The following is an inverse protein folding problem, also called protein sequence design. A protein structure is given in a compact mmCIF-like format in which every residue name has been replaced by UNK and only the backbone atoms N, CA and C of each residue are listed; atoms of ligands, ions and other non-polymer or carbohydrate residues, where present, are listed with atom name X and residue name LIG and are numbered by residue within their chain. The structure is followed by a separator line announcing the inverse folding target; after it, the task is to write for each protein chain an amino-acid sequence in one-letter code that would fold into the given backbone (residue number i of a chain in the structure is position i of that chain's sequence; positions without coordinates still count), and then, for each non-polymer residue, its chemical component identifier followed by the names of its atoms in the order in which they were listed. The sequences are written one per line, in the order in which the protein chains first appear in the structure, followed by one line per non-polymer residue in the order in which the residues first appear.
data_IF_148587437180
#
_entry.id   IF_148587437180
#
_cell.length_a   1.000
_cell.length_b   1.000
_cell.length_c   1.000
_cell.angle_alpha   90.00
_cell.angle_beta   90.00
_cell.angle_gamma   90.00
#
_symmetry.space_group_name_H-M   'P 1'
#
loop_
_entity.id
_entity.type
_entity.pdbx_description
1 polymer ?
#
# COMPACT_ATOMS: atom_id res chain seq x y z
N UNK A 1 4.36 63.55 21.13
CA UNK A 1 3.75 62.36 21.89
C UNK A 1 4.53 60.87 21.95
N UNK A 2 5.63 60.44 21.17
CA UNK A 2 6.07 59.51 20.81
C UNK A 2 7.87 59.71 21.91
N UNK A 3 8.25 60.72 21.95
CA UNK A 3 9.57 60.94 23.21
C UNK A 3 8.61 61.30 24.53
N UNK A 4 7.34 61.34 24.88
CA UNK A 4 6.93 61.60 26.14
C UNK A 4 6.63 60.03 26.94
N UNK A 5 6.01 59.18 25.93
CA UNK A 5 5.85 57.39 26.52
C UNK A 5 7.52 57.16 26.57
N UNK A 6 8.11 57.24 25.94
CA UNK A 6 10.22 56.82 26.29
C UNK A 6 10.29 57.38 27.54
N UNK A 7 10.01 58.66 28.27
CA UNK A 7 10.39 59.37 29.65
C UNK A 7 9.64 58.53 30.09
N UNK A 8 7.99 58.45 30.19
CA UNK A 8 7.33 57.53 31.50
C UNK A 8 8.07 56.65 31.74
N UNK A 9 8.36 55.62 30.75
CA UNK A 9 9.18 54.03 30.88
C UNK A 9 10.14 54.16 31.54
N UNK A 10 10.99 55.51 31.20
CA UNK A 10 12.25 54.80 31.88
C UNK A 10 12.24 55.44 34.05
N UNK A 11 11.08 55.78 34.44
CA UNK A 11 10.48 55.70 35.72
C UNK A 11 10.01 54.51 36.24
N UNK A 12 10.24 53.35 35.95
CA UNK A 12 8.96 52.13 36.35
C UNK A 12 9.93 50.87 37.11
N UNK A 13 9.94 50.72 37.92
CA UNK A 13 10.76 49.64 38.31
C UNK A 13 11.03 48.53 37.30
N UNK A 14 12.15 47.54 37.32
CA UNK A 14 12.42 46.82 36.32
C UNK A 14 11.97 45.72 36.36
N UNK A 15 10.98 44.90 37.80
CA UNK A 15 9.96 43.74 37.33
C UNK A 15 8.64 44.45 36.64
N UNK A 16 8.69 45.61 35.80
CA UNK A 16 6.77 45.83 35.23
C UNK A 16 7.53 46.15 33.91
N UNK A 17 9.07 45.99 33.66
CA UNK A 17 9.37 45.53 32.08
C UNK A 17 9.86 44.13 31.76
N UNK A 18 10.03 43.08 33.03
CA UNK A 18 10.23 42.11 32.71
C UNK A 18 8.75 40.96 32.44
N UNK A 19 7.59 41.30 32.46
CA UNK A 19 6.38 41.29 32.70
C UNK A 19 5.82 41.37 31.38
N UNK A 20 6.18 42.61 30.95
CA UNK A 20 6.27 43.49 29.76
C UNK A 20 6.78 42.44 28.20
N UNK A 21 8.33 41.88 28.78
CA UNK A 21 8.94 40.89 27.47
C UNK A 21 8.07 39.78 27.81
N UNK A 22 7.40 39.22 28.50
CA UNK A 22 7.32 37.69 28.78
C UNK A 22 5.57 37.90 28.22
N UNK A 23 5.08 39.32 28.30
CA UNK A 23 3.83 39.06 27.94
C UNK A 23 3.85 39.09 26.08
N UNK A 24 4.55 39.74 25.52
CA UNK A 24 5.22 40.17 24.65
C UNK A 24 5.77 38.76 23.78
N UNK A 25 6.57 37.63 24.57
CA UNK A 25 7.26 36.38 23.60
C UNK A 25 6.34 35.52 23.54
N UNK A 26 5.15 35.48 24.46
CA UNK A 26 4.03 34.39 24.53
C UNK A 26 3.02 34.80 23.40
N UNK A 27 2.79 35.98 23.09
CA UNK A 27 2.04 36.63 21.64
C UNK A 27 2.83 36.48 20.60
N UNK A 28 3.73 36.36 20.83
CA UNK A 28 5.07 35.92 19.66
C UNK A 28 5.12 34.97 19.15
N UNK A 29 4.71 33.68 20.50
CA UNK A 29 4.68 32.48 20.25
C UNK A 29 3.51 31.24 19.44
N UNK A 30 2.70 32.02 20.01
CA UNK A 30 1.42 31.86 19.28
C UNK A 30 1.27 32.10 18.11
N UNK A 31 1.32 33.30 17.74
CA UNK A 31 1.67 33.67 16.56
C UNK A 31 2.55 33.30 15.50
N UNK A 32 3.36 32.80 15.52
CA UNK A 32 4.37 32.07 14.90
C UNK A 32 4.50 30.64 14.77
N UNK A 33 3.52 29.99 15.48
CA UNK A 33 3.25 28.53 14.95
C UNK A 33 1.78 28.64 13.84
N UNK A 34 1.02 29.80 13.54
CA UNK A 34 0.46 29.82 12.97
C UNK A 34 0.82 30.37 11.12
N UNK A 35 2.04 30.53 10.76
CA UNK A 35 2.49 30.65 9.54
C UNK A 35 3.81 30.45 9.19
N UNK A 36 4.20 28.96 8.52
CA UNK A 36 4.94 28.28 7.56
C UNK A 36 4.76 27.16 7.20
N UNK A 37 3.87 26.92 5.76
CA UNK A 37 4.52 25.82 4.87
C UNK A 37 4.16 26.65 3.81
N UNK A 38 5.38 26.99 3.18
CA UNK A 38 5.48 27.24 1.58
C UNK A 38 5.50 26.55 1.03
N UNK A 39 4.72 26.22 -0.55
CA UNK A 39 5.06 25.44 -1.82
C UNK A 39 6.39 24.67 -1.74
N UNK A 40 5.99 23.29 -2.13
CA UNK A 40 7.22 22.26 -2.70
C UNK A 40 6.59 22.17 -4.07
N UNK A 41 6.93 21.96 -5.08
CA UNK A 41 6.79 21.25 -6.09
C UNK A 41 7.25 19.77 -6.53
N UNK A 42 6.56 18.87 -7.13
CA UNK A 42 7.22 17.60 -6.60
C UNK A 42 8.19 16.77 -7.23
N UNK A 43 8.91 16.03 -6.44
CA UNK A 43 9.35 14.70 -6.55
C UNK A 43 9.95 14.23 -5.76
N UNK A 44 10.08 12.83 -5.90
CA UNK A 44 10.40 11.60 -4.05
C UNK A 44 9.13 11.78 -3.69
N UNK A 45 8.78 10.75 -3.33
CA UNK A 45 8.09 9.80 -2.49
C UNK A 45 8.02 8.17 -2.89
N UNK A 46 9.52 8.06 -3.07
CA UNK A 46 9.83 6.34 -3.14
C UNK A 46 10.04 6.06 -1.58
N UNK A 47 9.84 4.94 -1.56
CA UNK A 47 10.06 4.19 -0.07
C UNK A 47 10.17 4.53 1.28
N UNK A 48 9.00 3.64 1.81
CA UNK A 48 9.22 3.50 3.30
C UNK A 48 8.52 4.91 4.04
N UNK A 49 7.18 4.56 4.70
CA UNK A 49 6.67 5.09 6.06
C UNK A 49 7.17 6.87 6.09
N UNK A 50 5.51 7.62 5.27
CA UNK A 50 5.34 8.93 6.11
C UNK A 50 4.80 8.60 7.97
N UNK A 51 5.89 8.68 9.01
CA UNK A 51 4.81 9.02 10.18
C UNK A 51 4.11 9.64 10.43
N UNK A 52 2.78 9.67 10.62
CA UNK A 52 1.93 10.51 11.18
C UNK A 52 2.47 10.88 12.41
N UNK A 53 2.59 12.32 12.56
CA UNK A 53 2.31 12.66 14.20
C UNK A 53 1.38 13.57 14.07
N UNK A 54 0.26 12.46 14.54
CA UNK A 54 -0.95 12.68 15.04
C UNK A 54 -1.27 12.27 16.22
N UNK A 55 -0.53 11.35 17.24
CA UNK A 55 -0.30 10.73 18.45
C UNK A 55 -0.58 11.65 19.77
N UNK A 56 -0.65 12.75 20.08
CA UNK A 56 -0.19 13.78 21.10
C UNK A 56 -1.30 14.57 21.72
N UNK A 57 -2.71 14.39 21.30
CA UNK A 57 -3.83 15.24 21.73
C UNK A 57 -5.12 14.46 22.32
N UNK A 58 -4.83 13.06 22.07
CA UNK A 58 -5.91 12.02 23.17
C UNK A 58 -5.41 11.71 24.25
N UNK A 59 -4.33 12.00 25.22
CA UNK A 59 -3.66 11.41 26.39
C UNK A 59 -2.95 12.50 27.22
N UNK A 60 -4.27 13.33 27.74
CA UNK A 60 -3.99 14.47 28.82
C UNK A 60 -5.31 14.19 30.02
N UNK A 61 -6.50 13.57 29.45
CA UNK A 61 -7.72 13.08 30.79
C UNK A 61 -7.65 12.24 31.13
N UNK A 62 -7.02 10.80 30.69
CA UNK A 62 -7.91 9.64 31.43
C UNK A 62 -6.81 8.92 32.28
N UNK A 63 -5.91 9.68 33.54
CA UNK A 63 -5.24 8.66 34.92
C UNK A 63 -5.16 9.57 35.97
N UNK A 64 -6.50 9.38 36.72
CA UNK A 64 -6.09 8.90 38.17
C UNK A 64 -7.57 8.74 38.78
N UNK A 65 -7.68 7.55 38.48
CA UNK A 65 -8.52 7.00 40.01
C UNK A 65 -7.66 5.68 40.61
N UNK A 66 -7.40 5.99 41.82
CA UNK A 66 -6.88 4.62 42.82
C UNK A 66 -6.60 5.33 44.28
N UNK A 67 -8.24 4.92 45.19
CA UNK A 67 -7.84 4.16 46.36
C UNK A 67 -7.99 5.45 47.41
N UNK A 68 -8.42 5.31 48.47
CA UNK A 68 -8.42 5.33 50.15
C UNK A 68 -8.79 6.31 51.12
N UNK A 69 -10.08 5.80 51.73
CA UNK A 69 -10.95 5.82 53.21
C UNK A 69 -9.93 6.72 53.98
N UNK A 70 -10.40 7.20 55.16
CA UNK A 70 -10.94 7.44 55.60
C UNK A 70 -11.24 8.84 56.62
N UNK A 71 -12.22 9.66 57.33
CA UNK A 71 -12.14 10.08 58.49
C UNK A 71 -11.96 10.83 58.76
N UNK A 72 -12.30 12.39 59.57
CA UNK A 72 -13.85 12.46 60.48
C UNK A 72 -13.78 14.11 60.43
N UNK A 73 -14.63 14.28 61.34
CA UNK A 73 -14.85 15.56 62.38
C UNK A 73 -16.03 16.63 61.82
N UNK A 74 -16.84 17.15 62.85
CA UNK A 74 -17.86 17.83 62.49
C UNK A 74 -17.30 18.92 62.85
N UNK A 75 -17.92 20.56 61.91
CA UNK A 75 -18.10 21.65 62.78
C UNK A 75 -19.19 22.29 61.80
N UNK A 76 -19.58 23.16 62.78
CA UNK A 76 -21.21 23.69 62.50
C UNK A 76 -20.84 25.24 61.67
N UNK A 77 -22.22 25.71 61.00
CA UNK A 77 -22.15 26.87 60.83
C UNK A 77 -21.39 27.76 59.88
N UNK A 78 -21.11 27.71 58.60
CA UNK A 78 -20.43 28.04 57.38
C UNK A 78 -21.17 28.35 55.93
N UNK A 79 -21.55 29.67 55.28
CA UNK A 79 -22.67 29.30 54.60
C UNK A 79 -22.80 28.49 53.27
N UNK A 80 -23.55 27.85 52.28
CA UNK A 80 -23.71 27.83 51.04
C UNK A 80 -23.06 27.95 49.97
N UNK A 81 -22.51 29.22 50.33
CA UNK A 81 -21.29 29.92 49.51
C UNK A 81 -19.70 29.17 49.43
N UNK A 82 -19.90 28.60 50.64
CA UNK A 82 -17.89 28.09 50.56
C UNK A 82 -17.62 26.64 49.76
N UNK A 83 -19.15 26.43 49.59
CA UNK A 83 -19.27 25.09 49.09
C UNK A 83 -18.68 25.24 46.87
N UNK A 84 -18.83 26.40 46.42
CA UNK A 84 -18.70 26.69 45.40
C UNK A 84 -16.87 26.80 44.30
N UNK A 85 -16.25 27.26 45.67
CA UNK A 85 -15.13 27.54 45.64
C UNK A 85 -13.73 26.46 44.94
N UNK A 86 -13.99 25.04 45.12
CA UNK A 86 -13.06 24.12 44.70
C UNK A 86 -13.65 23.90 43.20
N UNK A 87 -12.70 23.65 42.12
CA UNK A 87 -12.66 23.62 41.27
C UNK A 87 -11.59 22.53 40.63
N UNK A 88 -11.89 21.08 40.63
CA UNK A 88 -10.96 20.42 40.22
C UNK A 88 -11.74 18.97 39.68
N UNK A 89 -12.83 18.71 39.12
CA UNK A 89 -13.37 17.98 37.94
C UNK A 89 -14.09 18.04 37.02
N UNK A 90 -14.10 18.58 36.04
CA UNK A 90 -15.46 19.54 34.88
C UNK A 90 -17.05 19.08 35.14
N UNK A 91 -17.10 18.05 34.96
CA UNK A 91 -18.09 17.55 34.68
C UNK A 91 -19.17 17.26 36.28
N UNK A 92 -18.22 16.71 37.51
CA UNK A 92 -18.56 16.49 38.72
C UNK A 92 -18.70 17.91 38.98
N UNK A 93 -18.33 18.89 39.07
CA UNK A 93 -17.94 20.18 39.31
C UNK A 93 -19.44 20.91 39.15
N UNK A 94 -19.52 21.24 37.70
CA UNK A 94 -21.06 21.58 37.53
C UNK A 94 -22.25 21.45 37.80
N UNK A 95 -21.98 19.26 38.00
CA UNK A 95 -23.67 19.14 38.55
C UNK A 95 -23.48 19.49 40.00
N UNK A 96 -22.45 19.34 40.58
CA UNK A 96 -22.39 19.95 42.06
C UNK A 96 -22.73 21.51 42.11
N UNK A 97 -22.17 22.49 40.96
CA UNK A 97 -22.49 23.78 41.29
C UNK A 97 -24.17 23.76 40.68
N UNK A 98 -24.61 23.28 40.12
CA UNK A 98 -26.14 22.98 39.22
C UNK A 98 -27.23 22.64 40.92
N UNK A 99 -26.36 21.77 41.68
CA UNK A 99 -27.18 21.75 42.86
C UNK A 99 -26.52 22.68 44.08
N UNK A 100 -25.98 23.34 43.97
CA UNK A 100 -25.58 24.01 44.96
C UNK A 100 -26.63 25.58 44.40
N UNK A 101 -26.83 26.14 43.33
CA UNK A 101 -27.31 27.00 43.13
C UNK A 101 -28.57 27.04 43.29
N UNK A 102 -29.25 25.99 42.96
CA UNK A 102 -30.55 25.10 42.35
C UNK A 102 -31.18 25.89 44.43
N UNK A 103 -29.99 25.18 45.22
CA UNK A 103 -30.74 25.29 46.81
C UNK A 103 -30.34 26.79 46.92
N UNK A 104 -29.46 27.45 46.47
CA UNK A 104 -29.32 29.31 47.00
C UNK A 104 -30.85 29.79 46.30
N UNK A 105 -31.18 29.92 44.98
CA UNK A 105 -32.50 29.95 44.37
C UNK A 105 -33.39 29.77 45.39
N UNK A 106 -33.57 28.63 45.91
CA UNK A 106 -34.88 27.95 46.50
C UNK A 106 -34.97 29.37 47.84
N UNK A 107 -33.64 29.40 48.42
CA UNK A 107 -33.57 29.73 49.95
C UNK A 107 -33.72 31.64 50.16
N UNK A 108 -33.12 32.01 48.35
CA UNK A 108 -33.34 33.06 47.58
C UNK A 108 -35.24 33.80 47.38
N UNK A 109 -35.50 33.23 46.67
CA UNK A 109 -37.10 33.17 46.06
C UNK A 109 -37.74 32.77 47.76
N UNK A 110 -37.64 32.24 48.40
CA UNK A 110 -38.53 31.99 49.98
C UNK A 110 -38.48 33.13 50.56
N UNK A 111 -37.36 34.41 50.55
CA UNK A 111 -36.95 35.27 51.21
C UNK A 111 -36.06 35.03 52.43
N UNK A 112 -35.68 33.77 52.64
CA UNK A 112 -34.62 33.01 53.50
C UNK A 112 -33.47 33.32 53.51
N UNK A 113 -32.73 33.80 52.40
CA UNK A 113 -31.14 34.23 51.91
C UNK A 113 -31.55 35.63 51.21
N UNK A 114 -30.20 36.68 51.21
CA UNK A 114 -30.41 37.80 50.57
C UNK A 114 -28.68 38.08 49.90
N UNK A 115 -28.80 38.23 48.54
CA UNK A 115 -27.72 38.53 47.47
C UNK A 115 -27.20 39.69 48.02
N UNK A 116 -25.74 39.91 48.64
CA UNK A 116 -25.03 41.47 48.25
C UNK A 116 -24.97 41.80 47.02
N UNK A 117 -24.85 42.90 46.73
CA UNK A 117 -24.55 43.57 45.88
C UNK A 117 -22.94 42.60 44.69
N UNK A 118 -22.11 42.63 45.90
CA UNK A 118 -21.13 42.01 45.24
C UNK A 118 -21.27 40.61 44.74
N UNK A 119 -21.83 40.00 45.80
CA UNK A 119 -22.33 38.33 45.12
C UNK A 119 -23.02 38.28 43.77
N UNK A 120 -23.89 39.37 43.74
CA UNK A 120 -24.40 39.06 42.73
C UNK A 120 -23.84 39.26 40.90
N UNK A 121 -22.65 40.15 41.53
CA UNK A 121 -21.83 40.83 40.46
C UNK A 121 -21.05 39.25 40.31
N UNK A 122 -20.77 38.52 41.13
CA UNK A 122 -19.74 37.35 41.27
C UNK A 122 -20.96 36.23 40.56
N UNK A 123 -21.89 36.30 41.03
CA UNK A 123 -22.94 35.31 40.26
C UNK A 123 -23.36 35.43 38.59
N UNK A 124 -22.71 36.61 38.08
CA UNK A 124 -22.82 37.28 36.94
C UNK A 124 -22.03 36.95 36.20
N UNK A 125 -20.76 37.04 36.44
CA UNK A 125 -19.43 36.62 36.16
C UNK A 125 -19.37 34.96 35.90
N UNK A 126 -20.20 33.95 36.51
CA UNK A 126 -20.58 32.69 36.36
C UNK A 126 -21.21 32.32 35.15
N UNK A 127 -22.06 33.46 35.56
CA UNK A 127 -23.34 33.10 34.20
C UNK A 127 -22.90 33.23 33.00
N UNK A 128 -21.24 33.86 32.65
CA UNK A 128 -20.87 34.06 31.60
C UNK A 128 -19.66 33.57 31.04
N UNK A 129 -18.81 32.55 32.22
CA UNK A 129 -18.09 32.02 32.13
C UNK A 129 -18.73 30.50 31.53
N UNK A 130 -20.00 30.28 32.19
CA UNK A 130 -20.95 29.26 31.40
C UNK A 130 -21.42 29.24 30.08
N UNK A 131 -21.59 30.74 29.10
CA UNK A 131 -22.11 31.14 28.11
C UNK A 131 -21.10 30.72 26.98
N UNK A 132 -19.23 31.03 27.68
CA UNK A 132 -18.21 30.71 26.78
C UNK A 132 -17.87 29.13 26.99
N UNK A 133 -18.24 28.13 27.89
CA UNK A 133 -18.54 27.13 28.44
C UNK A 133 -18.98 25.97 26.83
N UNK A 134 -20.02 26.83 26.84
CA UNK A 134 -21.42 26.19 26.11
C UNK A 134 -20.59 26.42 24.62
N UNK A 135 -20.18 27.57 24.11
CA UNK A 135 -19.69 27.87 22.53
C UNK A 135 -17.96 26.88 22.59
N UNK A 136 -17.34 26.93 23.85
CA UNK A 136 -16.40 25.59 23.23
C UNK A 136 -17.10 23.95 23.11
N UNK A 137 -17.58 23.92 23.82
CA UNK A 137 -18.40 22.61 23.72
C UNK A 137 -18.96 22.75 22.16
N UNK A 138 -19.31 23.45 21.72
CA UNK A 138 -19.90 23.25 20.33
C UNK A 138 -18.77 23.39 19.60
N UNK A 139 -17.94 23.82 20.04
CA UNK A 139 -16.35 23.93 18.77
C UNK A 139 -15.72 22.47 19.00
N UNK A 140 -15.85 21.83 20.25
CA UNK A 140 -15.27 20.47 20.05
C UNK A 140 -16.07 19.26 19.29
N UNK A 141 -17.45 20.13 19.57
CA UNK A 141 -18.12 19.16 18.92
C UNK A 141 -17.94 18.97 17.09
N UNK A 142 -17.75 20.35 17.33
CA UNK A 142 -16.92 20.41 15.15
C UNK A 142 -15.70 19.48 15.00
N UNK A 143 -15.12 19.66 15.82
CA UNK A 143 -13.36 18.83 15.79
C UNK A 143 -13.81 17.08 15.64
N UNK A 144 -14.60 16.99 16.53
CA UNK A 144 -14.90 15.57 16.45
C UNK A 144 -15.75 15.40 15.30
N UNK A 145 -16.98 15.97 14.95
CA UNK A 145 -17.19 15.68 13.81
C UNK A 145 -16.43 15.36 12.51
N UNK A 146 -15.12 16.18 12.86
CA UNK A 146 -14.30 16.35 11.80
C UNK A 146 -13.45 15.38 11.37
N UNK A 147 -13.12 14.87 12.73
CA UNK A 147 -12.61 13.49 13.61
C UNK A 147 -12.93 11.88 12.57
N UNK A 148 -14.04 12.08 12.97
CA UNK A 148 -15.05 10.76 12.22
C UNK A 148 -15.00 10.79 10.78
N UNK A 149 -15.09 12.20 9.98
CA UNK A 149 -14.97 12.46 9.07
C UNK A 149 -13.69 11.80 8.05
N UNK A 150 -12.65 12.65 8.76
CA UNK A 150 -11.26 12.60 8.67
C UNK A 150 -11.21 11.04 8.26
N UNK A 151 -11.63 10.18 8.94
CA UNK A 151 -11.54 8.78 9.47
C UNK A 151 -12.14 7.40 8.12
N UNK A 152 -13.08 7.98 8.24
CA UNK A 152 -14.13 7.76 6.99
C UNK A 152 -13.17 8.29 5.40
N UNK A 153 -12.91 9.33 4.94
CA UNK A 153 -12.13 9.51 4.24
C UNK A 153 -10.86 8.85 3.95
N UNK A 154 -10.35 8.13 4.83
CA UNK A 154 -8.83 7.83 4.70
C UNK A 154 -9.30 6.07 4.67
N UNK A 155 -10.84 5.62 5.11
CA UNK A 155 -11.44 4.16 4.43
C UNK A 155 -11.35 4.21 2.97
N UNK A 156 -12.32 5.49 2.61
CA UNK A 156 -12.43 5.49 1.25
C UNK A 156 -11.56 5.51 0.42
N UNK A 157 -9.99 6.16 0.71
CA UNK A 157 -9.03 6.22 -0.12
C UNK A 157 -8.42 5.19 -0.67
N UNK A 158 -8.54 4.26 -0.05
CA UNK A 158 -7.97 2.27 -0.13
C UNK A 158 -8.18 1.96 -1.44
N UNK A 159 -7.78 2.09 -2.46
CA UNK A 159 -8.16 1.85 -4.04
C UNK A 159 -6.74 0.58 -4.64
N UNK A 160 -6.88 -0.12 -5.38
CA UNK A 160 -6.50 -1.03 -5.97
C UNK A 160 -6.33 -0.04 -7.16
N UNK A 161 -4.79 -0.21 -7.92
CA UNK A 161 -4.24 0.32 -9.24
C UNK A 161 -4.78 -0.77 -10.30
N UNK A 162 -5.90 -0.27 -10.64
CA UNK A 162 -6.13 -1.20 -11.74
C UNK A 162 -6.12 -1.15 -13.37
N UNK A 163 -5.03 0.10 -13.30
CA UNK A 163 -4.63 0.25 -15.05
C UNK A 163 -3.33 -0.28 -15.05
N UNK A 164 -2.84 -0.55 -14.26
CA UNK A 164 -1.38 -0.90 -14.27
C UNK A 164 -1.53 -2.37 -14.39
N UNK A 165 -2.39 -3.21 -13.36
CA UNK A 165 -2.75 -4.62 -13.62
C UNK A 165 -3.30 -4.65 -15.25
N UNK A 166 -4.50 -4.37 -15.32
CA UNK A 166 -4.55 -4.35 -16.72
C UNK A 166 -3.31 -4.43 -18.08
N UNK A 167 -2.69 -3.41 -17.60
CA UNK A 167 -2.17 -3.14 -19.01
C UNK A 167 -1.14 -4.25 -18.77
N UNK A 168 -0.53 -5.04 -17.58
CA UNK A 168 0.39 -5.86 -17.56
C UNK A 168 -0.08 -7.39 -17.94
N UNK A 169 -1.45 -7.49 -17.41
CA UNK A 169 -2.29 -8.63 -18.07
C UNK A 169 -2.48 -8.34 -19.58
N UNK A 170 -2.63 -7.25 -20.12
CA UNK A 170 -2.56 -7.12 -21.73
C UNK A 170 -1.45 -7.48 -21.97
N UNK A 171 -0.29 -7.11 -21.66
CA UNK A 171 0.94 -7.77 -22.13
C UNK A 171 1.17 -9.11 -22.35
N UNK A 172 0.84 -9.46 -21.05
CA UNK A 172 0.98 -10.93 -20.70
C UNK A 172 0.58 -12.04 -22.06
N UNK A 173 -0.98 -11.33 -22.39
CA UNK A 173 -1.76 -12.44 -22.93
C UNK A 173 -1.44 -12.29 -24.00
N UNK A 174 -0.59 -10.67 -24.66
CA UNK A 174 0.52 -10.52 -26.36
C UNK A 174 1.38 -11.68 -26.35
N UNK A 175 2.15 -11.62 -25.15
CA UNK A 175 3.43 -11.86 -25.24
C UNK A 175 2.99 -13.95 -25.41
N UNK A 176 1.95 -14.24 -24.50
CA UNK A 176 1.18 -15.47 -24.73
C UNK A 176 1.22 -16.32 -26.32
N UNK A 177 0.16 -15.12 -26.89
CA UNK A 177 0.36 -15.26 -28.00
C UNK A 177 0.91 -15.35 -28.98
N UNK A 178 1.89 -14.51 -29.07
CA UNK A 178 3.02 -14.27 -29.72
C UNK A 178 3.98 -15.47 -30.15
N UNK A 179 4.06 -16.12 -28.55
CA UNK A 179 4.90 -17.53 -28.33
C UNK A 179 4.15 -18.16 -29.00
N UNK A 180 2.93 -18.93 -28.71
CA UNK A 180 2.04 -19.71 -29.46
C UNK A 180 2.18 -20.21 -30.90
N UNK A 181 2.25 -18.80 -31.46
CA UNK A 181 1.67 -18.17 -32.60
C UNK A 181 3.46 -19.14 -33.37
N UNK A 182 4.04 -18.55 -32.91
CA UNK A 182 5.96 -18.54 -32.99
C UNK A 182 6.20 -20.34 -33.09
N UNK A 183 5.39 -20.76 -31.75
CA UNK A 183 5.93 -22.29 -31.85
C UNK A 183 5.10 -23.17 -32.87
N UNK A 184 3.81 -22.44 -33.43
CA UNK A 184 3.20 -22.58 -34.54
C UNK A 184 3.78 -23.27 -36.06
N UNK A 185 4.76 -21.93 -36.32
CA UNK A 185 5.38 -21.59 -37.10
C UNK A 185 6.57 -22.57 -37.02
N UNK A 186 7.07 -22.89 -35.77
CA UNK A 186 8.42 -23.71 -35.71
C UNK A 186 8.26 -25.30 -36.16
N UNK A 187 6.90 -25.78 -35.87
CA UNK A 187 6.23 -27.04 -36.21
C UNK A 187 5.92 -26.81 -38.04
N UNK A 188 5.90 -25.58 -38.32
CA UNK A 188 5.24 -25.91 -39.80
C UNK A 188 6.83 -26.17 -40.77
N UNK A 189 8.28 -25.42 -40.30
CA UNK A 189 9.34 -25.32 -40.45
C UNK A 189 10.38 -26.84 -40.34
N UNK A 190 9.68 -27.12 -39.25
CA UNK A 190 10.37 -28.74 -39.10
C UNK A 190 9.88 -29.68 -40.04
N UNK A 191 8.36 -29.47 -40.38
CA UNK A 191 8.03 -30.46 -41.36
C UNK A 191 8.77 -30.08 -42.61
N UNK A 192 8.73 -28.96 -43.10
CA UNK A 192 9.38 -28.48 -44.52
C UNK A 192 10.91 -29.09 -44.23
N UNK A 193 11.57 -28.85 -42.88
CA UNK A 193 12.86 -29.62 -42.71
C UNK A 193 13.12 -31.20 -42.98
N UNK A 194 12.29 -32.03 -42.40
CA UNK A 194 12.11 -33.25 -42.60
C UNK A 194 11.98 -33.82 -43.86
N UNK A 195 10.72 -32.98 -44.59
CA UNK A 195 10.21 -33.47 -46.15
C UNK A 195 11.99 -32.96 -47.05
N UNK A 196 12.48 -32.15 -47.26
CA UNK A 196 13.60 -31.40 -47.60
C UNK A 196 14.79 -32.53 -47.27
N UNK A 197 15.08 -33.16 -46.14
CA UNK A 197 16.20 -33.86 -45.78
C UNK A 197 15.56 -35.81 -45.75
N UNK A 198 15.12 -35.93 -46.42
CA UNK A 198 14.18 -37.40 -46.48
C UNK A 198 13.98 -37.21 -48.02
N UNK A 199 13.78 -36.07 -48.94
CA UNK A 199 13.88 -36.33 -50.15
C UNK A 199 15.82 -36.47 -50.59
N UNK A 200 16.44 -35.73 -49.68
CA UNK A 200 18.02 -35.29 -50.50
C UNK A 200 18.19 -36.97 -50.11
N UNK A 201 18.24 -37.65 -48.64
CA UNK A 201 18.42 -38.72 -48.14
C UNK A 201 18.05 -39.76 -49.15
N UNK A 202 16.66 -39.96 -49.69
CA UNK A 202 16.48 -40.47 -50.52
C UNK A 202 17.08 -40.68 -52.10
N UNK A 203 17.28 -39.49 -52.63
CA UNK A 203 18.23 -39.31 -53.78
C UNK A 203 19.63 -39.92 -53.78
N UNK A 204 20.53 -39.68 -52.54
CA UNK A 204 21.73 -40.04 -52.28
C UNK A 204 21.53 -41.68 -52.15
N UNK A 205 20.48 -42.29 -51.40
CA UNK A 205 20.22 -43.76 -51.55
C UNK A 205 20.24 -44.73 -52.24
N UNK A 206 19.43 -44.41 -53.10
CA UNK A 206 18.84 -45.46 -54.20
C UNK A 206 19.34 -44.50 -55.80
N UNK A 207 20.65 -44.97 -56.47
CA UNK A 207 21.11 -44.59 -57.44
C UNK A 207 22.27 -45.76 -58.03
N UNK A 208 21.98 -46.47 -58.69
CA UNK A 208 22.64 -47.46 -59.78
C UNK A 208 22.95 -46.27 -60.78
N UNK A 209 24.79 -47.20 -61.17
CA UNK A 209 25.47 -46.51 -61.79
C UNK A 209 24.66 -46.55 -63.09
N UNK A 210 25.06 -46.39 -64.51
CA UNK A 210 24.92 -47.11 -65.55
C UNK A 210 25.55 -48.36 -65.50
N UNK A 211 24.78 -49.54 -66.42
CA UNK A 211 25.20 -50.58 -66.29
C UNK A 211 26.55 -51.32 -66.55
N UNK A 212 27.06 -50.09 -67.86
CA UNK A 212 28.63 -50.90 -68.22
C UNK A 212 29.29 -49.92 -67.29
N UNK A 213 29.41 -49.13 -66.41
CA UNK A 213 30.20 -48.60 -65.25
C UNK A 213 30.56 -49.75 -64.89
N UNK A 214 30.08 -50.86 -64.17
CA UNK A 214 30.56 -51.89 -63.64
C UNK A 214 32.02 -52.49 -64.53
N UNK A 215 32.00 -52.21 -65.68
CA UNK A 215 32.95 -53.47 -66.27
C UNK A 215 33.52 -51.88 -67.34
N UNK A 216 33.33 -50.74 -67.33
CA UNK A 216 34.18 -49.76 -67.71
C UNK A 216 35.27 -49.59 -67.44
N UNK A 217 36.55 -50.25 -68.97
CA UNK A 217 37.84 -50.23 -69.20
C UNK A 217 38.19 -48.96 -69.24
N UNK A 218 39.14 -48.38 -68.43
CA UNK A 218 40.11 -46.93 -68.89
C UNK A 218 41.18 -47.16 -69.70
N UNK A 219 41.24 -48.23 -70.43
CA UNK A 219 42.62 -48.58 -71.58
C UNK A 219 41.73 -49.58 -72.24
N UNK A 220 40.68 -49.26 -73.06
CA UNK A 220 40.24 -50.29 -73.76
C UNK A 220 40.72 -50.98 -75.24
N UNK A 221 40.87 -51.60 -75.87
CA UNK A 221 41.56 -52.23 -76.74
C UNK A 221 40.73 -51.54 -77.84
N UNK A 222 41.50 -51.30 -79.41
CA UNK A 222 41.25 -50.05 -80.01
C UNK A 222 39.96 -50.72 -80.69
N UNK A 223 40.04 -52.88 -80.69
CA UNK A 223 38.24 -52.93 -81.34
C UNK A 223 37.30 -52.69 -80.49
N UNK A 224 37.98 -51.94 -79.41
CA UNK A 224 36.33 -51.69 -78.34
C UNK A 224 36.22 -50.50 -77.86
N UNK A 225 36.88 -49.49 -79.23
CA UNK A 225 36.97 -47.97 -78.84
C UNK A 225 35.40 -47.46 -78.79
N UNK A 226 34.61 -47.28 -79.62
CA UNK A 226 33.77 -47.33 -79.84
C UNK A 226 32.14 -47.97 -78.45
N UNK A 227 32.86 -48.90 -78.04
CA UNK A 227 32.02 -49.81 -76.98
C UNK A 227 32.28 -48.82 -75.59
N UNK A 228 33.35 -48.39 -75.34
CA UNK A 228 34.09 -47.83 -74.37
C UNK A 228 33.56 -45.84 -74.17
N UNK A 229 33.27 -45.75 -75.57
CA UNK A 229 32.65 -44.07 -76.06
C UNK A 229 31.30 -44.37 -75.68
N UNK A 230 30.47 -45.14 -76.35
CA UNK A 230 28.87 -45.68 -75.72
C UNK A 230 28.90 -45.84 -74.04
N UNK A 231 29.94 -46.68 -73.38
CA UNK A 231 29.60 -46.15 -72.00
C UNK A 231 30.00 -44.83 -71.10
N UNK A 232 31.00 -44.24 -71.53
CA UNK A 232 31.62 -43.05 -71.04
C UNK A 232 29.91 -41.89 -71.50
N UNK A 233 29.34 -41.84 -72.50
CA UNK A 233 28.44 -40.96 -72.83
C UNK A 233 27.11 -41.59 -71.74
N UNK A 234 26.45 -42.56 -71.48
CA UNK A 234 25.92 -43.25 -70.93
C UNK A 234 26.46 -42.91 -68.92
N UNK A 235 27.88 -42.78 -68.94
CA UNK A 235 28.09 -42.87 -67.50
C UNK A 235 28.01 -41.10 -67.65
N UNK A 236 28.07 -40.22 -68.27
CA UNK A 236 27.83 -38.39 -68.11
C UNK A 236 26.30 -38.23 -67.98
N UNK A 237 25.75 -39.40 -68.95
CA UNK A 237 24.37 -38.68 -68.87
C UNK A 237 23.60 -39.19 -67.91
N UNK A 238 23.89 -40.15 -67.08
CA UNK A 238 23.58 -40.48 -65.70
C UNK A 238 24.39 -39.76 -64.33
N UNK A 239 25.61 -39.31 -64.40
CA UNK A 239 26.59 -38.79 -63.61
C UNK A 239 25.97 -37.16 -63.50
N UNK A 240 25.94 -36.79 -64.28
CA UNK A 240 25.69 -34.94 -64.38
C UNK A 240 24.34 -34.71 -63.87
N UNK A 241 23.28 -34.76 -63.98
CA UNK A 241 21.71 -34.78 -63.30
C UNK A 241 21.63 -35.49 -62.00
N UNK A 242 22.66 -36.22 -61.84
CA UNK A 242 22.17 -36.65 -60.78
C UNK A 242 23.38 -35.88 -59.51
N UNK A 243 24.30 -35.66 -59.92
CA UNK A 243 25.29 -34.18 -58.94
C UNK A 243 24.77 -33.26 -58.87
N UNK A 244 23.78 -32.76 -60.04
CA UNK A 244 23.00 -31.66 -59.73
C UNK A 244 21.70 -31.59 -59.24
N UNK A 245 21.13 -33.04 -59.17
CA UNK A 245 20.37 -33.10 -57.92
C UNK A 245 20.81 -33.15 -56.40
N UNK A 246 22.11 -33.77 -55.92
CA UNK A 246 22.72 -33.87 -54.90
C UNK A 246 22.82 -32.76 -54.46
N UNK A 247 23.49 -31.73 -55.31
CA UNK A 247 23.76 -30.38 -54.84
C UNK A 247 23.06 -29.40 -55.02
N UNK A 248 21.28 -29.83 -55.60
CA UNK A 248 20.06 -29.31 -55.01
C UNK A 248 20.01 -29.77 -53.72
N UNK A 249 19.83 -30.76 -53.57
CA UNK A 249 18.87 -31.35 -52.48
C UNK A 249 19.57 -30.93 -51.05
N UNK A 250 21.35 -31.22 -51.17
CA UNK A 250 21.68 -31.05 -49.91
C UNK A 250 21.44 -29.87 -49.66
N UNK A 251 21.63 -28.85 -50.46
CA UNK A 251 21.49 -26.76 -50.22
C UNK A 251 19.97 -26.96 -49.65
N UNK A 252 18.53 -27.16 -50.31
CA UNK A 252 17.76 -27.24 -49.53
C UNK A 252 17.39 -28.30 -47.98
N UNK A 253 17.87 -28.89 -47.76
CA UNK A 253 18.30 -30.01 -46.37
C UNK A 253 19.02 -28.88 -45.74
N UNK A 254 19.66 -28.13 -46.30
CA UNK A 254 20.67 -27.29 -44.87
C UNK A 254 20.05 -26.21 -44.83
N UNK A 255 19.50 -25.24 -45.96
CA UNK A 255 18.79 -24.00 -45.48
C UNK A 255 17.55 -23.88 -45.12
N UNK A 256 16.25 -25.14 -44.96
CA UNK A 256 15.64 -25.73 -44.03
C UNK A 256 15.72 -25.90 -42.64
N UNK A 257 17.10 -26.65 -42.49
CA UNK A 257 17.64 -26.71 -40.56
C UNK A 257 18.37 -25.37 -40.64
N UNK A 258 18.59 -24.61 -41.32
CA UNK A 258 18.67 -23.47 -40.38
C UNK A 258 17.72 -22.56 -40.49
N UNK A 259 16.72 -22.65 -41.31
CA UNK A 259 15.57 -21.77 -41.01
C UNK A 259 14.77 -22.35 -39.28
N UNK A 260 14.60 -23.54 -39.68
CA UNK A 260 13.81 -24.35 -38.20
C UNK A 260 14.74 -23.89 -36.93
N UNK A 261 16.04 -24.09 -37.19
CA UNK A 261 17.34 -23.87 -35.83
C UNK A 261 16.97 -22.02 -36.02
N UNK A 262 17.03 -21.34 -36.70
CA UNK A 262 16.88 -19.84 -36.54
C UNK A 262 15.39 -19.73 -35.80
N UNK A 263 14.34 -20.55 -36.08
CA UNK A 263 12.48 -20.26 -35.45
C UNK A 263 12.67 -20.97 -34.23
N UNK A 264 13.47 -21.79 -33.77
CA UNK A 264 13.64 -22.32 -32.49
C UNK A 264 14.40 -20.98 -31.36
N UNK A 265 15.39 -20.87 -31.61
CA UNK A 265 15.97 -19.66 -31.03
C UNK A 265 14.76 -18.31 -31.30
N UNK A 266 14.21 -17.69 -32.07
CA UNK A 266 12.95 -16.85 -31.91
C UNK A 266 12.07 -17.36 -30.75
N UNK A 267 11.83 -18.91 -30.95
CA UNK A 267 9.95 -18.81 -30.21
C UNK A 267 10.83 -19.31 -28.87
N UNK A 268 12.41 -19.70 -28.28
CA UNK A 268 13.03 -19.81 -26.91
C UNK A 268 13.27 -17.75 -26.34
N UNK A 269 12.97 -17.21 -27.35
CA UNK A 269 13.51 -15.33 -26.93
C UNK A 269 11.95 -15.02 -26.37
N UNK A 270 11.25 -15.11 -27.54
CA UNK A 270 9.51 -15.03 -27.28
C UNK A 270 9.22 -15.88 -25.46
N UNK A 271 9.24 -17.15 -25.19
CA UNK A 271 9.27 -17.72 -24.25
C UNK A 271 9.56 -16.81 -23.24
N UNK A 272 10.62 -16.39 -23.18
CA UNK A 272 11.16 -15.38 -21.97
C UNK A 272 10.40 -14.04 -21.93
N UNK A 273 10.35 -13.78 -22.92
CA UNK A 273 9.57 -12.44 -22.85
C UNK A 273 7.91 -12.70 -22.09
N UNK A 274 7.67 -13.89 -22.36
CA UNK A 274 6.37 -14.22 -21.87
C UNK A 274 6.47 -14.60 -20.12
N UNK A 275 7.42 -15.43 -20.23
CA UNK A 275 7.81 -15.60 -19.10
C UNK A 275 7.96 -14.30 -18.07
N UNK A 276 8.76 -13.43 -18.24
CA UNK A 276 9.02 -12.62 -17.81
C UNK A 276 7.62 -11.53 -17.14
N UNK A 277 6.86 -11.55 -18.49
CA UNK A 277 5.09 -10.50 -18.55
C UNK A 277 4.55 -11.02 -17.71
N UNK A 278 4.41 -12.55 -17.02
CA UNK A 278 3.69 -13.10 -16.49
C UNK A 278 4.18 -12.57 -15.06
N UNK A 279 5.37 -12.97 -14.78
CA UNK A 279 5.93 -12.54 -13.50
C UNK A 279 5.60 -11.41 -13.38
N UNK A 280 5.52 -10.47 -14.10
CA UNK A 280 5.49 -8.78 -13.68
C UNK A 280 3.81 -8.59 -13.37
N UNK A 281 3.20 -9.56 -14.32
CA UNK A 281 1.83 -9.25 -13.84
C UNK A 281 1.09 -10.15 -12.42
N UNK A 282 1.83 -11.22 -12.33
CA UNK A 282 1.58 -12.15 -11.11
C UNK A 282 2.25 -10.96 -9.79
N UNK A 283 3.03 -9.77 -9.89
CA UNK A 283 3.55 -9.10 -8.37
C UNK A 283 3.06 -8.09 -8.50
N UNK A 284 2.73 -7.53 -9.66
CA UNK A 284 1.57 -5.85 -9.76
C UNK A 284 0.16 -6.68 -9.05
N UNK A 285 -0.40 -7.89 -9.74
CA UNK A 285 -1.68 -8.10 -8.83
C UNK A 285 -1.95 -8.37 -7.52
N UNK A 286 -0.64 -9.44 -6.82
CA UNK A 286 -0.40 -9.64 -5.53
C UNK A 286 -0.11 -8.81 -4.74
N UNK A 287 0.60 -7.74 -5.40
CA UNK A 287 0.99 -6.26 -4.48
C UNK A 287 0.21 -5.74 -4.31
N UNK A 288 -0.46 -5.33 -5.15
CA UNK A 288 -1.78 -4.40 -5.05
C UNK A 288 -2.80 -4.97 -4.50
N UNK A 289 -3.46 -6.39 -4.75
CA UNK A 289 -4.09 -7.18 -3.33
C UNK A 289 -3.62 -6.31 -2.04
N UNK A 290 -2.25 -7.31 -1.68
CA UNK A 290 -2.04 -7.31 -0.56
C UNK A 290 -1.96 -6.18 0.06
N UNK A 291 -1.77 -4.39 -0.92
CA UNK A 291 -1.38 -3.14 -0.23
C UNK A 291 -3.18 -3.02 0.06
N UNK A 292 -4.21 -2.93 -1.02
CA UNK A 292 -5.17 -2.74 -0.90
C UNK A 292 -5.91 -3.12 0.78
N UNK A 293 -5.46 -4.87 0.98
CA UNK A 293 -6.30 -5.49 1.83
C UNK A 293 -5.77 -4.88 3.63
N UNK A 294 -3.97 -4.27 3.26
CA UNK A 294 -3.71 -3.72 4.48
C UNK A 294 -3.61 -2.25 4.44
N UNK A 295 -4.61 -1.64 3.70
CA UNK A 295 -4.92 -0.56 3.67
C UNK A 295 -6.51 -0.11 4.60
N UNK A 296 -7.04 -1.04 3.78
CA UNK A 296 -8.73 -1.52 4.49
C UNK A 296 -8.78 -1.95 5.67
N UNK A 297 -8.07 -2.83 6.23
CA UNK A 297 -7.66 -3.71 7.75
C UNK A 297 -7.26 -2.24 8.16
N UNK A 298 -6.27 -1.67 8.07
CA UNK A 298 -6.05 -0.64 9.00
C UNK A 298 -6.16 0.35 9.16
N UNK A 299 -7.77 1.20 8.23
CA UNK A 299 -8.26 1.90 7.87
C UNK A 299 -9.52 1.73 8.59
N UNK A 300 -10.35 1.14 8.71
CA UNK A 300 -11.10 0.14 8.74
C UNK A 300 -11.38 0.22 10.57
N UNK A 301 -10.04 -0.25 11.00
CA UNK A 301 -9.53 -0.20 12.54
C UNK A 301 -8.97 0.86 12.68
N UNK A 302 -9.13 1.50 12.60
CA UNK A 302 -8.81 3.20 12.71
C UNK A 302 -9.83 4.17 13.01
N UNK A 303 -10.95 3.78 11.78
CA UNK A 303 -12.36 4.31 12.10
C UNK A 303 -12.99 3.46 13.30
N UNK A 304 -13.01 2.45 13.19
CA UNK A 304 -13.79 2.33 15.00
C UNK A 304 -13.14 2.57 16.04
N UNK A 305 -11.77 2.56 16.48
CA UNK A 305 -11.36 3.47 17.05
C UNK A 305 -11.13 4.89 17.39
N UNK A 306 -11.34 5.30 16.88
CA UNK A 306 -12.10 7.10 16.48
C UNK A 306 -13.15 6.84 16.63
N UNK A 307 -14.48 5.80 16.25
CA UNK A 307 -16.10 5.96 16.82
C UNK A 307 -16.33 6.03 18.33
N UNK A 308 -14.73 4.75 18.68
CA UNK A 308 -15.65 4.59 20.11
C UNK A 308 -14.80 5.26 20.81
N UNK A 309 -13.55 6.49 20.91
CA UNK A 309 -13.07 7.48 21.19
C UNK A 309 -14.16 8.90 21.22
N UNK A 310 -14.85 8.79 20.10
CA UNK A 310 -15.80 9.99 19.87
C UNK A 310 -16.77 9.88 20.35
N UNK A 311 -17.43 8.43 20.41
CA UNK A 311 -18.93 8.30 21.76
C UNK A 311 -18.44 8.60 22.90
N UNK A 312 -17.18 8.24 23.36
CA UNK A 312 -17.43 8.81 24.88
C UNK A 312 -17.29 10.25 24.75
N UNK A 313 -16.59 10.87 24.24
CA UNK A 313 -16.21 12.21 24.38
C UNK A 313 -17.54 12.95 24.16
N UNK A 314 -18.24 12.53 22.72
CA UNK A 314 -19.87 12.75 22.60
C UNK A 314 -20.55 12.81 24.03
N UNK A 315 -20.78 11.95 24.74
CA UNK A 315 -21.63 11.53 26.18
C UNK A 315 -20.83 12.81 26.91
N UNK A 316 -19.50 12.72 27.01
CA UNK A 316 -18.96 13.53 27.84
C UNK A 316 -19.85 14.95 27.92
N UNK A 317 -19.66 15.62 26.35
CA UNK A 317 -20.47 16.97 25.93
C UNK A 317 -21.43 17.26 26.24
N UNK A 318 -22.21 16.36 26.13
CA UNK A 318 -23.80 16.21 26.10
C UNK A 318 -24.02 16.29 27.71
N UNK A 319 -23.20 16.15 28.64
CA UNK A 319 -23.51 16.02 30.07
C UNK A 319 -22.89 17.40 30.48
N UNK A 320 -21.71 17.63 30.11
CA UNK A 320 -20.90 18.94 30.61
C UNK A 320 -22.15 20.08 29.95
N UNK A 321 -22.92 20.42 28.64
CA UNK A 321 -23.69 21.08 28.27
C UNK A 321 -25.33 21.07 28.84
N UNK A 322 -25.59 19.92 29.20
CA UNK A 322 -26.54 20.11 30.23
C UNK A 322 -26.75 20.38 31.59
N UNK A 323 -25.75 20.25 32.20
CA UNK A 323 -24.68 20.88 33.38
C UNK A 323 -24.97 22.50 33.54
N UNK A 324 -23.88 23.19 32.13
CA UNK A 324 -24.00 24.75 32.13
C UNK A 324 -25.05 25.26 32.09
N UNK A 325 -25.90 24.37 30.98
CA UNK A 325 -27.47 24.87 31.12
C UNK A 325 -28.56 25.29 32.14
N UNK A 326 -27.87 24.09 32.68
CA UNK A 326 -28.67 24.59 34.67
C UNK A 326 -28.50 25.46 35.06
N UNK A 327 -26.85 25.24 35.36
CA UNK A 327 -26.48 26.51 36.30
C UNK A 327 -26.70 27.51 35.46
N UNK A 328 -26.67 28.45 34.39
CA UNK A 328 -26.62 29.40 34.21
C UNK A 328 -28.14 30.02 34.13
N UNK A 329 -29.11 28.46 33.77
CA UNK A 329 -30.73 29.07 34.07
C UNK A 329 -30.60 29.38 35.73
N UNK A 330 -29.78 28.36 36.63
CA UNK A 330 -30.43 28.98 38.10
C UNK A 330 -29.99 30.44 38.28
N UNK A 331 -28.31 30.42 37.59
CA UNK A 331 -27.98 32.01 37.71
C UNK A 331 -29.12 33.17 37.29
N UNK A 332 -29.95 32.66 36.07
CA UNK A 332 -30.63 33.78 35.36
C UNK A 332 -31.74 34.12 36.40
N UNK A 333 -32.23 33.19 37.59
CA UNK A 333 -33.15 33.50 38.92
C UNK A 333 -32.79 34.81 39.52
N UNK A 334 -31.49 34.55 39.77
CA UNK A 334 -31.42 36.09 40.70
C UNK A 334 -31.05 36.73 39.50
N UNK A 335 -31.32 37.02 38.59
CA UNK A 335 -31.05 38.16 37.29
C UNK A 335 -32.14 38.87 37.66
N UNK A 336 -33.26 37.67 38.01
CA UNK A 336 -34.55 38.03 37.35
C UNK A 336 -35.51 38.97 38.63
N UNK A 337 -36.69 39.79 38.14
CA UNK A 337 -37.45 40.35 38.91
C UNK A 337 -38.10 39.29 40.16
N UNK A 338 -38.06 40.14 41.25
CA UNK A 338 -38.51 39.22 42.66
C UNK A 338 -40.16 38.68 42.59
N UNK A 339 -40.58 39.04 41.79
CA UNK A 339 -41.99 38.61 41.11
C UNK A 339 -41.97 37.43 40.03
N UNK A 340 -40.98 37.26 39.10
CA UNK A 340 -40.66 36.25 38.06
C UNK A 340 -39.80 35.21 38.33
N UNK A 341 -38.93 35.38 39.95
CA UNK A 341 -37.92 34.41 40.40
C UNK A 341 -38.50 33.27 40.86
N UNK A 342 -40.02 32.79 41.33
CA UNK A 342 -40.98 31.37 41.93
C UNK A 342 -41.37 31.09 39.92
N UNK A 343 -41.29 31.34 39.37
CA UNK A 343 -41.21 30.63 37.98
C UNK A 343 -40.39 30.54 37.43
N UNK A 344 -39.47 31.21 37.17
CA UNK A 344 -38.15 31.25 36.65
C UNK A 344 -37.42 29.52 37.64
N UNK A 345 -37.20 29.87 38.74
CA UNK A 345 -36.73 28.79 39.75
C UNK A 345 -37.53 27.16 39.19
N UNK A 346 -38.48 27.41 38.94
CA UNK A 346 -39.70 26.60 38.40
C UNK A 346 -39.09 25.74 37.09
N UNK A 347 -38.95 26.56 35.77
CA UNK A 347 -38.28 26.34 34.65
C UNK A 347 -37.50 25.88 34.45
N UNK A 348 -36.28 26.24 35.24
CA UNK A 348 -34.74 25.79 35.62
C UNK A 348 -34.51 24.41 36.69
N UNK A 349 -35.68 23.68 37.02
CA UNK A 349 -35.95 22.87 38.00
C UNK A 349 -36.73 21.92 37.03
N UNK A 350 -37.01 22.06 35.81
CA UNK A 350 -37.96 21.22 35.13
C UNK A 350 -37.05 20.66 33.88
N UNK A 351 -36.04 22.06 34.01
CA UNK A 351 -34.88 21.69 32.82
C UNK A 351 -34.22 20.77 31.95
N UNK A 352 -34.85 20.14 30.85
CA UNK A 352 -34.44 19.28 30.01
C UNK A 352 -33.79 20.22 28.38
N UNK A 353 -32.54 20.62 28.38
CA UNK A 353 -32.04 20.94 27.94
C UNK A 353 -32.07 19.66 26.26
N UNK A 354 -32.17 20.71 24.55
CA UNK A 354 -32.09 19.59 23.54
C UNK A 354 -30.44 19.83 23.30
N UNK A 355 -30.10 18.20 23.13
CA UNK A 355 -28.95 17.94 23.10
C UNK A 355 -28.45 17.27 21.47
N UNK A 356 -29.90 17.59 20.48
CA UNK A 356 -29.44 17.02 19.13
C UNK A 356 -28.31 17.54 18.33
N UNK A 357 -27.99 19.22 18.57
CA UNK A 357 -26.92 19.96 18.37
C UNK A 357 -25.90 19.49 18.46
N UNK A 358 -25.74 18.43 18.99
CA UNK A 358 -24.44 17.85 19.87
C UNK A 358 -24.00 16.10 19.53
N UNK A 359 -25.49 15.92 18.59
CA UNK A 359 -24.89 14.96 18.10
C UNK A 359 -23.92 14.18 16.87
N UNK A 360 -23.58 13.23 17.02
CA UNK A 360 -22.49 12.91 15.43
C UNK A 360 -22.81 12.21 14.79
N UNK A 361 -22.69 12.46 13.64
CA UNK A 361 -22.87 11.53 12.57
C UNK A 361 -21.77 10.38 12.15
N UNK A 362 -22.03 9.45 12.77
CA UNK A 362 -20.68 8.38 12.44
C UNK A 362 -21.35 7.39 11.54
N UNK A 363 -20.00 7.33 10.12
CA UNK A 363 -20.11 6.73 8.87
C UNK A 363 -19.92 4.94 9.09
N UNK A 364 -20.60 4.62 7.99
CA UNK A 364 -20.47 3.29 8.07
C UNK A 364 -19.38 2.77 7.64
N UNK A 365 -18.88 1.82 7.69
CA UNK A 365 -17.54 1.17 7.33
C UNK A 365 -17.53 0.58 5.98
N UNK A 366 -16.86 1.17 5.29
CA UNK A 366 -16.61 0.78 3.63
C UNK A 366 -16.27 -0.59 2.99
N UNK A 367 -17.12 -1.02 2.75
CA UNK A 367 -17.13 -2.42 2.03
C UNK A 367 -16.14 -2.79 1.80
N UNK A 368 -15.13 -3.92 1.53
CA UNK A 368 -14.36 -4.62 1.31
C UNK A 368 -14.16 -5.20 -0.29
N UNK A 369 -13.54 -4.82 -1.23
CA UNK A 369 -13.40 -4.49 -2.54
C UNK A 369 -12.85 -5.96 -2.85
N UNK A 370 -13.61 -7.23 -3.47
CA UNK A 370 -13.04 -8.50 -4.19
C UNK A 370 -11.47 -8.19 -4.57
N UNK A 371 -10.74 -9.00 -4.62
CA UNK A 371 -9.41 -8.49 -5.21
C UNK A 371 -9.04 -10.19 -5.77
N UNK A 372 -9.05 -10.57 -6.71
CA UNK A 372 -9.03 -11.54 -7.64
C UNK A 372 -7.66 -11.75 -8.19
N UNK A 373 -6.93 -12.65 -7.30
CA UNK A 373 -5.43 -13.21 -7.90
C UNK A 373 -5.62 -14.48 -8.52
N UNK A 374 -6.91 -15.76 -8.79
CA UNK A 374 -6.95 -16.30 -9.37
C UNK A 374 -6.27 -16.66 -11.06
N UNK A 375 -6.23 -15.79 -11.76
CA UNK A 375 -5.37 -15.58 -13.00
C UNK A 375 -3.71 -15.66 -12.89
N UNK A 376 -3.11 -15.36 -11.91
CA UNK A 376 -2.06 -15.95 -11.31
C UNK A 376 -1.72 -16.58 -10.02
N UNK A 377 -2.64 -17.39 -9.84
CA UNK A 377 -2.42 -18.21 -9.10
C UNK A 377 -1.60 -19.55 -9.37
N UNK A 378 -1.21 -19.70 -10.59
CA UNK A 378 -0.40 -20.82 -11.47
C UNK A 378 0.61 -19.84 -11.98
N UNK A 379 2.12 -19.90 -11.64
CA UNK A 379 2.97 -18.87 -12.33
C UNK A 379 4.04 -20.04 -12.93
N UNK A 380 5.37 -19.28 -13.71
CA UNK A 380 6.14 -20.06 -14.79
C UNK A 380 6.73 -20.93 -13.70
N UNK A 381 6.75 -22.30 -14.51
CA UNK A 381 7.93 -23.72 -13.62
C UNK A 381 7.28 -24.19 -12.55
N UNK A 382 6.18 -23.97 -12.12
CA UNK A 382 5.16 -24.98 -11.36
C UNK A 382 4.65 -25.43 -12.75
N UNK A 383 4.71 -26.97 -12.14
CA UNK A 383 3.90 -27.90 -12.61
C UNK A 383 2.83 -28.27 -13.19
N UNK A 384 1.93 -27.37 -13.03
CA UNK A 384 0.61 -26.82 -13.54
C UNK A 384 0.73 -26.12 -14.34
N UNK A 385 1.32 -25.11 -14.35
CA UNK A 385 2.08 -23.97 -15.19
C UNK A 385 2.43 -24.35 -16.54
N UNK A 386 3.17 -24.92 -16.29
CA UNK A 386 4.11 -25.99 -17.40
C UNK A 386 2.63 -26.43 -18.03
N UNK A 387 2.08 -27.58 -17.73
CA UNK A 387 0.94 -27.92 -17.95
C UNK A 387 0.56 -27.33 -19.14
N UNK A 388 -0.89 -26.36 -18.36
CA UNK A 388 -1.79 -25.59 -19.15
C UNK A 388 -0.98 -25.07 -20.15
N UNK A 389 0.49 -24.40 -20.23
CA UNK A 389 0.84 -23.50 -20.91
C UNK A 389 0.94 -24.09 -22.34
N UNK A 390 2.18 -25.11 -21.71
CA UNK A 390 3.03 -25.97 -22.88
C UNK A 390 2.33 -27.36 -22.66
N UNK A 391 2.88 -28.16 -22.72
CA UNK A 391 2.91 -29.56 -22.41
C UNK A 391 1.29 -29.98 -23.37
N UNK A 392 0.24 -29.13 -22.90
CA UNK A 392 -1.09 -29.49 -22.65
C UNK A 392 -1.24 -28.77 -24.60
N UNK A 393 -0.42 -28.18 -25.12
CA UNK A 393 -0.66 -27.51 -26.21
C UNK A 393 -0.28 -28.80 -27.59
N UNK A 394 -0.72 -28.48 -28.65
CA UNK A 394 -1.09 -29.39 -29.64
C UNK A 394 0.73 -29.22 -30.36
N UNK A 395 1.17 -27.95 -30.19
CA UNK A 395 2.25 -27.77 -30.82
C UNK A 395 3.03 -28.20 -29.88
N UNK A 396 3.69 -29.23 -28.79
CA UNK A 396 4.45 -29.36 -27.93
C UNK A 396 4.96 -30.20 -28.18
N UNK A 397 4.75 -31.50 -28.74
CA UNK A 397 5.61 -32.64 -29.14
C UNK A 397 6.44 -32.40 -30.08
N UNK A 398 6.29 -31.20 -31.17
CA UNK A 398 6.52 -31.22 -32.02
C UNK A 398 7.43 -30.17 -32.35
N UNK A 399 7.48 -28.97 -31.36
CA UNK A 399 8.29 -27.84 -30.95
C UNK A 399 8.39 -27.44 -29.10
N UNK A 400 8.44 -28.45 -28.72
CA UNK A 400 8.93 -28.28 -27.15
C UNK A 400 9.54 -27.19 -26.50
N UNK A 401 9.22 -26.90 -25.31
CA UNK A 401 9.42 -25.11 -24.76
C UNK A 401 11.09 -25.78 -24.62
N UNK A 402 11.68 -24.73 -24.25
CA UNK A 402 12.89 -24.65 -23.69
C UNK A 402 12.62 -24.16 -21.72
N UNK A 403 13.57 -25.18 -20.95
CA UNK A 403 13.63 -24.95 -19.83
C UNK A 403 13.12 -23.19 -18.95
N UNK A 404 12.20 -23.29 -18.39
CA UNK A 404 11.43 -22.22 -18.28
C UNK A 404 12.24 -21.61 -16.73
N UNK A 405 11.97 -20.28 -16.67
CA UNK A 405 12.41 -19.43 -15.99
C UNK A 405 11.82 -18.95 -14.50
N UNK A 406 12.21 -19.84 -13.70
CA UNK A 406 11.09 -19.04 -12.42
C UNK A 406 10.95 -17.40 -11.88
N UNK A 407 9.96 -17.35 -11.77
CA UNK A 407 9.74 -15.45 -11.49
C UNK A 407 10.48 -15.27 -9.93
N UNK A 408 10.93 -14.08 -10.42
CA UNK A 408 12.22 -13.87 -9.36
C UNK A 408 11.80 -13.46 -8.12
N UNK A 409 10.58 -12.66 -7.83
CA UNK A 409 10.11 -12.28 -6.69
C UNK A 409 9.91 -12.91 -5.78
N UNK A 410 9.58 -14.37 -6.38
CA UNK A 410 9.02 -15.88 -5.70
C UNK A 410 10.28 -16.39 -4.66
N UNK A 411 11.82 -16.63 -5.36
CA UNK A 411 12.88 -16.97 -4.52
C UNK A 411 13.39 -16.77 -3.38
N UNK A 412 12.79 -15.52 -2.73
CA UNK A 412 13.08 -14.87 -1.33
C UNK A 412 12.44 -15.59 -0.40
N UNK A 413 11.32 -16.32 -0.36
CA UNK A 413 11.27 -17.60 0.48
C UNK A 413 11.45 -18.40 1.69
N UNK A 414 12.48 -19.22 0.45
CA UNK A 414 13.34 -20.37 1.21
C UNK A 414 14.80 -20.53 1.33
N UNK A 415 15.49 -19.60 1.90
CA UNK A 415 17.10 -19.89 1.95
C UNK A 415 16.57 -20.41 3.65
N UNK A 416 16.30 -21.17 4.36
CA UNK A 416 16.79 -21.49 5.48
C UNK A 416 18.31 -22.05 5.20
N UNK A 417 19.30 -21.89 6.15
CA UNK A 417 20.28 -22.88 6.10
C UNK A 417 21.02 -23.76 6.38
N UNK A 418 21.21 -24.54 5.07
CA UNK A 418 22.06 -25.84 5.58
C UNK A 418 23.48 -25.65 4.63
N UNK A 419 24.10 -24.48 5.19
CA UNK A 419 25.54 -24.81 4.91
C UNK A 419 25.82 -25.84 5.45
N UNK A 420 26.43 -27.08 4.82
CA UNK A 420 27.06 -28.04 5.29
C UNK A 420 28.68 -27.62 5.08
N UNK A 421 28.90 -27.71 6.49
CA UNK A 421 30.44 -27.29 6.49
C UNK A 421 31.11 -28.50 6.27
N UNK A 422 31.86 -28.14 4.80
CA UNK A 422 33.26 -29.01 4.53
C UNK A 422 34.39 -28.41 5.24
N UNK A 423 34.96 -29.49 5.70
CA UNK A 423 35.95 -29.28 6.49
C UNK A 423 37.13 -29.23 5.20
N UNK A 424 38.02 -28.27 5.63
CA UNK A 424 39.46 -28.14 4.98
C UNK A 424 40.52 -28.77 4.74
N UNK A 425 40.89 -29.56 3.65
CA UNK A 425 42.12 -29.50 3.79
C UNK A 425 43.51 -29.08 3.30
N UNK A 426 44.30 -28.93 4.85
CA UNK A 426 45.39 -27.47 4.59
C UNK A 426 45.98 -27.71 3.18
N UNK A 427 46.52 -26.22 3.47
CA UNK A 427 48.07 -25.54 2.81
C UNK A 427 49.01 -26.72 2.83
N UNK A 428 49.74 -27.15 1.95
CA UNK A 428 51.59 -27.61 1.53
C UNK A 428 52.01 -27.34 0.41
N UNK A 429 52.45 -26.66 0.29
CA UNK A 429 53.19 -26.05 -1.35
C UNK A 429 54.72 -27.50 -1.30
N UNK A 430 54.76 -27.29 -2.83
CA UNK A 430 56.18 -27.84 -3.31
C UNK A 430 55.93 -27.93 -5.08
N UNK A 431 55.94 -27.04 -5.75
CA UNK A 431 57.40 -27.14 -6.91
C UNK A 431 57.13 -27.89 -7.79
N UNK A 432 57.38 -26.60 -9.36
CA UNK A 432 58.27 -26.96 -10.34
C UNK A 432 57.90 -28.65 -10.97
N UNK A 433 57.75 -28.93 -12.43
CA UNK A 433 58.43 -28.89 -13.98
C UNK A 433 57.91 -28.43 -14.84
N UNK A 434 58.21 -28.57 -15.67
CA UNK A 434 58.12 -27.64 -16.84
C UNK A 434 57.58 -29.15 -18.11
N UNK A 435 57.11 -28.53 -19.12
CA UNK A 435 56.68 -28.98 -20.70
C UNK A 435 56.62 -30.37 -21.00
N UNK A 436 55.67 -30.50 -21.84
CA UNK A 436 55.88 -31.23 -23.46
C UNK A 436 54.31 -30.96 -24.08
N UNK A 437 54.84 -30.57 -25.37
CA UNK A 437 54.12 -30.60 -26.24
C UNK A 437 52.83 -31.37 -27.02
N UNK A 438 52.31 -31.32 -27.83
CA UNK A 438 51.60 -32.06 -29.14
C UNK A 438 50.87 -33.39 -28.99
N UNK A 439 50.31 -33.81 -29.55
CA UNK A 439 49.17 -33.42 -30.89
C UNK A 439 48.42 -34.65 -31.05
N UNK A 440 47.70 -34.28 -32.43
CA UNK A 440 46.40 -35.78 -32.85
C UNK A 440 45.64 -35.90 -32.66
N UNK A 441 43.98 -35.40 -32.80
CA UNK A 441 43.38 -36.84 -34.30
C UNK A 441 43.78 -38.02 -33.58
N UNK A 442 42.01 -38.47 -33.55
CA UNK A 442 41.52 -38.84 -34.97
C UNK A 442 40.47 -39.46 -34.46
N UNK A 443 39.40 -39.66 -35.68
CA UNK A 443 37.99 -40.09 -35.53
C UNK A 443 37.54 -41.67 -35.21
N UNK A 444 36.39 -41.86 -34.63
CA UNK A 444 35.59 -42.77 -35.36
C UNK A 444 33.89 -42.60 -35.67
#
# INVERSE_FOLDING_TARGET
RHRLIQRLLATLPHWIMTTYHCVKAAVLSVLLTAGACLEVEPDACSSGGCPVKGHQLIATNTSHDKSVVSEDSQDSSEGVLSGVVKLGKGQHDLHRMAAALQTLAKSVVNGTEYLSDTQAEVLKDIEKEMGDLIDAIAASHLEDQGEVDRARDVATECSVPNAQIENSRTITSSDELSHTNCRIEEVALKSKMGAACNLYHSIVGNQDPAACFATYNPEPKKSNFDSAINCLQKIVGWAKPLNASWVLNKRLCKEATEAHAKKVQECHHEQTEYEIAFCSYHDKLTGACSTYTTCHTTATKQQSDVHAAVQVAEKGRKAEHSAAERVKCFLGVFSSSPEEQPTKLQECIDLSPDLKSLDITYHEVPAELPCDTTPVSAYPCEAKWVDERYESKDWYSEAPTKTCSACPHLQGGNKQSNHVIQPTPGDDADTDDAADAADTDDAA
#
